data_IF_752163949714
#
_entry.id   IF_752163949714
#
_cell.length_a   1.000
_cell.length_b   1.000
_cell.length_c   1.000
_cell.angle_alpha   90.00
_cell.angle_beta   90.00
_cell.angle_gamma   90.00
#
_symmetry.space_group_name_H-M   'P 1'
#
loop_
_entity.id
_entity.type
_entity.pdbx_description
1 polymer ?
#
# COMPACT_ATOMS: atom_id res chain seq x y z
N UNK A 1 -9.90 -6.97 4.63
CA UNK A 1 -10.47 -6.06 3.74
C UNK A 1 -10.25 -4.55 4.70
N UNK A 2 -11.43 -4.47 5.35
CA UNK A 2 -11.28 -3.26 6.76
C UNK A 2 -10.42 -2.35 6.96
N UNK A 3 -9.14 -2.72 7.36
CA UNK A 3 -7.80 -1.98 7.47
C UNK A 3 -7.07 -1.78 6.35
N UNK A 4 -7.73 -2.54 4.91
CA UNK A 4 -7.22 -2.01 3.53
C UNK A 4 -7.87 -0.57 3.10
N UNK A 5 -9.16 -0.63 3.12
CA UNK A 5 -9.89 0.38 2.75
C UNK A 5 -9.72 1.91 3.81
N UNK A 6 -9.81 1.76 5.39
CA UNK A 6 -9.52 2.65 6.22
C UNK A 6 -8.38 3.74 6.01
N UNK A 7 -7.48 3.01 6.04
CA UNK A 7 -5.65 3.31 5.56
C UNK A 7 -5.65 4.23 4.03
N UNK A 8 -6.58 3.64 3.53
CA UNK A 8 -6.69 4.26 2.23
C UNK A 8 -7.80 5.34 2.11
N UNK A 9 -8.65 5.16 2.78
CA UNK A 9 -9.60 6.64 2.75
C UNK A 9 -9.08 7.47 3.64
N UNK A 10 -8.08 7.24 5.01
CA UNK A 10 -7.72 7.96 5.83
C UNK A 10 -6.48 8.82 4.58
N UNK A 11 -5.98 8.26 3.89
CA UNK A 11 -4.69 8.77 3.12
C UNK A 11 -5.58 9.79 2.17
N UNK A 12 -6.74 9.56 0.84
CA UNK A 12 -7.54 10.26 0.60
C UNK A 12 -7.82 11.74 1.62
N UNK A 13 -8.65 11.48 2.62
CA UNK A 13 -8.73 12.58 3.02
C UNK A 13 -7.95 13.54 3.40
N UNK A 14 -6.45 12.83 4.24
CA UNK A 14 -5.43 13.93 4.39
C UNK A 14 -4.98 14.44 3.38
N UNK A 15 -4.83 14.13 2.10
CA UNK A 15 -4.61 14.56 0.66
C UNK A 15 -5.54 15.62 0.41
N UNK A 16 -7.13 15.19 0.70
CA UNK A 16 -8.01 16.23 0.18
C UNK A 16 -7.82 17.56 1.24
N UNK A 17 -7.56 17.76 2.08
CA UNK A 17 -7.75 18.45 3.31
C UNK A 17 -5.91 19.24 3.13
N UNK A 18 -4.92 19.28 2.77
CA UNK A 18 -4.03 19.65 2.54
C UNK A 18 -3.61 20.68 1.76
N UNK A 19 -3.48 21.42 2.12
CA UNK A 19 -2.90 22.97 1.21
C UNK A 19 -1.67 22.73 -0.08
N UNK A 20 -0.82 22.29 0.49
CA UNK A 20 0.40 21.65 -0.08
C UNK A 20 0.63 20.30 0.19
N UNK A 21 1.32 19.24 -0.80
CA UNK A 21 1.49 18.18 -0.69
C UNK A 21 2.47 17.80 0.12
N UNK A 22 3.70 18.43 0.43
CA UNK A 22 5.10 18.83 1.19
C UNK A 22 4.93 18.43 2.60
N UNK A 23 3.28 19.09 2.93
CA UNK A 23 2.41 19.21 5.04
C UNK A 23 1.92 17.82 4.77
N UNK A 24 2.02 17.07 4.29
CA UNK A 24 1.75 15.90 4.32
C UNK A 24 2.57 14.37 3.74
N UNK A 25 3.52 14.94 2.59
CA UNK A 25 3.77 13.77 1.75
C UNK A 25 4.36 12.83 2.64
N UNK A 26 5.01 12.61 3.50
CA UNK A 26 5.32 10.82 4.47
C UNK A 26 4.29 10.54 5.03
N UNK A 27 2.88 11.38 5.84
CA UNK A 27 2.32 10.69 6.46
C UNK A 27 1.03 9.81 5.28
N UNK A 28 0.73 10.62 3.72
CA UNK A 28 0.23 9.89 3.22
C UNK A 28 0.69 9.32 2.68
N UNK A 29 2.13 9.14 2.04
CA UNK A 29 3.19 7.93 1.76
C UNK A 29 3.05 6.78 2.56
N UNK A 30 2.82 7.06 4.07
CA UNK A 30 2.90 6.15 4.79
C UNK A 30 1.65 5.47 5.09
N UNK A 31 0.43 5.70 4.84
CA UNK A 31 -1.00 5.28 4.88
C UNK A 31 -1.22 4.91 3.54
N UNK A 32 -0.49 5.40 2.32
CA UNK A 32 -0.74 4.66 1.72
C UNK A 32 0.50 3.11 1.37
N UNK A 33 1.32 2.87 1.72
CA UNK A 33 2.11 1.69 2.57
C UNK A 33 1.17 1.24 3.47
N UNK A 34 0.74 1.46 4.34
CA UNK A 34 -0.06 0.65 5.20
C UNK A 34 -1.47 -0.27 4.23
N UNK A 35 -2.27 0.67 3.48
CA UNK A 35 -3.42 -0.01 3.08
C UNK A 35 -2.56 -0.63 1.86
N UNK A 36 -1.86 -0.55 1.39
CA UNK A 36 -0.87 -1.69 0.33
C UNK A 36 -0.54 -2.69 1.16
N UNK A 37 -0.07 -2.97 2.56
CA UNK A 37 0.16 -4.12 2.92
C UNK A 37 -1.13 -4.81 3.45
N UNK A 38 -2.24 -4.27 4.12
CA UNK A 38 -2.95 -5.09 4.46
C UNK A 38 -4.18 -5.00 3.32
N UNK A 39 -4.10 -5.08 1.95
CA UNK A 39 -4.24 -5.34 0.62
C UNK A 39 -3.93 -6.67 0.25
N UNK A 40 -2.43 -6.73 0.57
CA UNK A 40 -1.96 -7.97 0.02
C UNK A 40 -2.16 -8.80 0.34
N UNK A 41 -2.31 -8.73 1.78
CA UNK A 41 -2.72 -9.49 2.88
C UNK A 41 -4.28 -10.32 2.36
N UNK A 42 -5.19 -9.40 1.99
CA UNK A 42 -6.60 -9.76 1.91
C UNK A 42 -6.21 -10.76 0.28
N UNK A 43 -5.46 -10.26 -0.69
CA UNK A 43 -5.17 -11.24 -2.20
C UNK A 43 -4.41 -12.08 -1.81
N UNK A 44 -3.53 -12.54 -0.99
CA UNK A 44 -2.86 -13.77 -0.64
C UNK A 44 -4.04 -14.88 0.51
N UNK A 45 -4.58 -14.03 1.33
CA UNK A 45 -5.75 -14.74 2.12
C UNK A 45 -6.60 -15.17 0.94
N UNK A 46 -7.09 -14.73 0.05
CA UNK A 46 -8.39 -14.57 -1.16
C UNK A 46 -7.81 -16.28 -1.87
N UNK A 47 -6.31 -16.24 -2.56
CA UNK A 47 -5.86 -16.81 -3.64
C UNK A 47 -5.40 -17.99 -3.30
N UNK A 48 -4.60 -18.01 -2.19
CA UNK A 48 -3.67 -18.99 -1.18
C UNK A 48 -3.78 -19.49 -0.14
N UNK A 49 -4.60 -18.83 0.50
CA UNK A 49 -5.26 -19.29 1.90
C UNK A 49 -4.64 -19.25 3.06
N UNK A 50 -3.36 -18.31 2.70
CA UNK A 50 -2.08 -17.50 3.89
C UNK A 50 -1.90 -16.02 3.33
N UNK A 51 -1.00 -15.61 4.27
CA UNK A 51 -0.56 -14.37 4.13
C UNK A 51 0.47 -14.23 5.01
N UNK A 52 1.69 -13.31 4.71
CA UNK A 52 3.10 -12.99 5.07
C UNK A 52 2.66 -13.00 6.81
N UNK A 53 3.48 -13.47 7.46
CA UNK A 53 3.94 -13.22 8.60
C UNK A 53 5.11 -12.38 9.17
N UNK A 54 5.00 -10.70 9.79
CA UNK A 54 5.95 -10.86 10.27
C UNK A 54 6.64 -9.08 9.59
N UNK A 55 7.67 -8.95 9.80
CA UNK A 55 8.09 -7.28 9.10
C UNK A 55 9.07 -8.00 7.82
N UNK A 56 9.27 -8.73 7.28
CA UNK A 56 9.76 -9.14 5.85
C UNK A 56 8.89 -8.55 4.24
N UNK A 57 9.72 -7.64 4.42
CA UNK A 57 9.03 -6.89 3.31
C UNK A 57 9.06 -8.20 1.67
N UNK A 58 10.22 -8.63 1.66
CA UNK A 58 10.97 -9.24 0.33
C UNK A 58 9.61 -10.77 0.67
N UNK A 59 9.89 -11.24 1.49
CA UNK A 59 8.49 -12.35 1.91
C UNK A 59 6.87 -11.71 1.68
N UNK A 60 6.70 -10.82 1.98
CA UNK A 60 5.27 -10.19 1.54
C UNK A 60 5.33 -10.30 -0.17
N UNK A 61 6.27 -9.38 -0.53
CA UNK A 61 6.03 -9.56 -1.74
C UNK A 61 6.31 -10.76 -2.65
N UNK A 62 7.08 -11.75 -1.85
CA UNK A 62 7.12 -13.14 -2.80
C UNK A 62 6.18 -13.61 -2.76
N UNK A 63 5.37 -13.54 -1.65
CA UNK A 63 4.04 -14.46 -1.77
C UNK A 63 2.99 -13.50 -2.06
N UNK A 64 2.95 -12.69 -2.52
CA UNK A 64 2.20 -11.47 -3.09
C UNK A 64 2.40 -11.85 -4.80
N UNK A 65 3.77 -12.03 -5.08
CA UNK A 65 3.73 -12.75 -6.65
C UNK A 65 3.54 -14.02 -7.18
N UNK A 66 3.41 -14.72 -5.59
CA UNK A 66 2.71 -16.38 -6.30
C UNK A 66 0.62 -15.83 -6.31
N UNK A 67 0.54 -15.18 -5.53
CA UNK A 67 -0.80 -14.82 -6.02
C UNK A 67 -1.12 -14.17 -7.47
N UNK A 68 0.12 -13.03 -7.28
CA UNK A 68 -0.11 -12.41 -8.79
C UNK A 68 1.37 -11.43 -8.58
N UNK A 69 1.76 -11.96 -9.88
CA UNK A 69 3.28 -11.15 -10.37
C UNK A 69 2.94 -9.49 -10.67
N UNK A 70 1.99 -9.34 -11.30
CA UNK A 70 1.65 -7.90 -11.76
C UNK A 70 1.37 -7.37 -10.07
N UNK A 71 0.35 -7.20 -9.58
CA UNK A 71 -0.09 -6.64 -8.40
C UNK A 71 0.90 -6.60 -7.37
N UNK A 72 1.91 -7.66 -7.48
CA UNK A 72 3.32 -7.77 -6.17
C UNK A 72 4.36 -6.50 -6.79
N UNK A 73 4.18 -5.78 -8.19
CA UNK A 73 5.00 -4.70 -8.31
C UNK A 73 4.93 -3.37 -7.44
N UNK A 74 3.25 -3.44 -7.45
CA UNK A 74 3.06 -2.22 -6.47
C UNK A 74 2.89 -2.57 -5.09
N UNK A 75 2.96 -3.49 -4.72
CA UNK A 75 3.48 -3.86 -2.89
C UNK A 75 4.96 -3.46 -2.80
N UNK A 76 5.74 -3.93 -3.97
CA UNK A 76 7.29 -3.64 -4.01
C UNK A 76 7.97 -2.14 -4.10
N UNK A 77 6.59 -1.29 -4.70
CA UNK A 77 6.93 0.04 -4.86
C UNK A 77 6.35 0.95 -3.70
N UNK A 78 5.43 0.69 -2.42
CA UNK A 78 5.41 0.87 -1.60
C UNK A 78 6.18 0.92 -0.56
N UNK A 79 6.30 -0.64 -0.18
CA UNK A 79 7.86 -0.67 0.51
C UNK A 79 8.93 -0.22 0.45
N UNK A 80 9.42 -0.06 -0.60
CA UNK A 80 10.53 0.73 -1.08
C UNK A 80 10.17 2.49 -0.23
N UNK A 81 8.97 2.85 -0.47
CA UNK A 81 8.98 4.48 -0.20
C UNK A 81 9.04 4.11 1.26
N UNK A 82 8.24 2.70 2.17
CA UNK A 82 8.17 3.46 3.67
C UNK A 82 9.57 3.74 4.29
N UNK A 83 10.57 2.99 3.77
CA UNK A 83 12.10 3.37 4.69
C UNK A 83 12.02 4.87 4.51
N UNK A 84 11.73 5.31 3.29
CA UNK A 84 12.21 7.14 2.91
C UNK A 84 11.35 7.76 4.18
N UNK A 85 9.62 7.56 3.96
CA UNK A 85 8.69 8.09 4.39
C UNK A 85 9.26 7.96 5.81
N UNK A 86 9.78 7.11 6.61
CA UNK A 86 9.47 6.68 7.85
C UNK A 86 10.57 7.35 8.23
N UNK A 87 11.58 7.14 8.21
CA UNK A 87 13.47 7.97 8.74
C UNK A 87 14.09 8.20 8.01
N UNK A 88 14.02 9.14 6.77
CA UNK A 88 14.25 10.02 5.71
C UNK A 88 14.35 11.01 6.80
N UNK A 89 15.18 12.24 6.90
CA UNK A 89 15.41 13.65 6.68
C UNK A 89 15.22 14.91 5.51
N UNK A 90 14.69 14.09 4.57
CA UNK A 90 13.95 14.15 3.22
C UNK A 90 12.61 13.72 3.14
N UNK A 91 11.65 14.76 2.80
CA UNK A 91 10.13 14.25 2.30
C UNK A 91 9.95 13.69 1.11
N UNK A 92 8.94 12.80 0.88
CA UNK A 92 8.93 12.12 -0.44
C UNK A 92 8.39 13.37 -0.95
N UNK A 93 8.77 13.19 -2.42
CA UNK A 93 8.75 14.34 -3.64
C UNK A 93 7.02 13.89 -3.82
N UNK A 94 6.89 14.85 -4.71
CA UNK A 94 5.51 14.58 -5.70
C UNK A 94 5.41 13.69 -6.81
N UNK A 95 6.23 13.32 -7.08
CA UNK A 95 6.70 12.22 -7.78
C UNK A 95 6.34 10.45 -6.96
N UNK A 96 6.85 10.75 -5.86
CA UNK A 96 6.76 9.54 -5.07
C UNK A 96 5.67 9.89 -4.21
N UNK A 97 4.89 10.37 -4.21
CA UNK A 97 3.21 11.03 -3.26
C UNK A 97 2.58 10.62 -4.40
N UNK A 98 2.56 11.01 -5.73
CA UNK A 98 1.52 10.46 -6.98
C UNK A 98 1.84 8.88 -7.15
N UNK A 99 3.45 8.27 -6.81
CA UNK A 99 3.25 6.93 -7.21
C UNK A 99 2.83 6.20 -6.02
N UNK A 100 2.81 6.82 -4.67
CA UNK A 100 2.21 5.70 -3.58
C UNK A 100 0.89 5.42 -3.69
N UNK A 101 0.04 6.83 -4.10
CA UNK A 101 -1.09 6.77 -4.32
C UNK A 101 -1.81 5.60 -4.83
N UNK A 102 -1.10 6.42 -6.48
CA UNK A 102 -1.51 5.09 -7.71
C UNK A 102 -1.46 3.60 -7.09
N UNK A 103 -0.18 3.06 -7.22
CA UNK A 103 0.49 2.26 -5.75
C UNK A 103 -0.66 1.04 -5.28
N UNK A 104 -1.91 1.83 -3.90
CA UNK A 104 -1.91 1.84 -3.19
C UNK A 104 -3.78 1.75 -3.48
N UNK A 105 -4.18 2.65 -4.11
CA UNK A 105 -5.45 2.30 -4.86
C UNK A 105 -5.45 1.37 -5.97
N UNK A 106 -4.41 0.52 -6.56
CA UNK A 106 -4.46 -0.34 -7.65
C UNK A 106 -4.51 -2.00 -6.86
N UNK A 107 -3.68 -1.91 -5.45
CA UNK A 107 -3.82 -3.06 -4.60
C UNK A 107 -4.97 -3.07 -3.81
N UNK A 108 -5.52 -1.85 -3.30
CA UNK A 108 -6.74 -1.75 -2.74
C UNK A 108 -8.54 -2.25 -3.40
N UNK A 109 -8.37 -1.64 -4.53
CA UNK A 109 -9.00 -2.39 -5.51
C UNK A 109 -9.13 -3.71 -6.15
N UNK A 110 -7.85 -4.21 -6.20
CA UNK A 110 -7.73 -6.07 -6.18
C UNK A 110 -8.50 -6.94 -5.52
N UNK A 111 -7.77 -5.92 -3.71
CA UNK A 111 -8.18 -6.64 -2.39
C UNK A 111 -9.97 -6.86 -2.82
N UNK A 112 -10.52 -5.47 -3.16
CA UNK A 112 -12.11 -5.42 -3.11
C UNK A 112 -12.52 -6.77 -4.02
N UNK A 113 -12.10 -6.96 -5.22
CA UNK A 113 -12.43 -7.59 -6.13
C UNK A 113 -12.02 -9.44 -5.54
N UNK A 114 -11.42 -9.19 -5.28
CA UNK A 114 -11.05 -10.87 -5.03
C UNK A 114 -11.66 -11.25 -3.41
N UNK A 115 -11.95 -10.56 -2.48
CA UNK A 115 -12.66 -10.29 -1.48
C UNK A 115 -14.38 -10.29 -1.96
N UNK A 116 -14.83 -10.02 -2.72
CA UNK A 116 -16.70 -10.08 -3.63
C UNK A 116 -16.93 -11.33 -4.24
N UNK A 117 -15.33 -12.07 -4.75
CA UNK A 117 -15.56 -12.87 -5.47
C UNK A 117 -15.48 -14.70 -4.94
N UNK A 118 -15.74 -14.26 -3.30
CA UNK A 118 -16.29 -15.89 -2.43
C UNK A 118 -17.88 -15.64 -2.17
#
# INVERSE_FOLDING_TARGET
MHKATQFNEAADMIRELADEHEDIADAYVTLCVHAGIAASDVICCARLGEHAQGENHDEAIGLLAQADKEIAKHLRTLLKLKTKAGYSHTPATVDEFKRAGRAAQTLVEEARRVATAR
#
